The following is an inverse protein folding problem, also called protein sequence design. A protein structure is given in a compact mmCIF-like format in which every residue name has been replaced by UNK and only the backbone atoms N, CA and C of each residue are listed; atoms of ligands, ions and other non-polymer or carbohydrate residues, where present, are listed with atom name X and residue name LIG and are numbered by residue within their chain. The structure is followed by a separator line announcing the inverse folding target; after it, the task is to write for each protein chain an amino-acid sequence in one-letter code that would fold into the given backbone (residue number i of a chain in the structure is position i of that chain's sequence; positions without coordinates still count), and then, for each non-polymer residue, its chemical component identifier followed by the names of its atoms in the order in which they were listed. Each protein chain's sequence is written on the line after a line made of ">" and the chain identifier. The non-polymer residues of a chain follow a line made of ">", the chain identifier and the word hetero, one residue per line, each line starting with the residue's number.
data_IF_392590487266
#
_entry.id   IF_392590487266
#
_cell.length_a   1.000
_cell.length_b   1.000
_cell.length_c   1.000
_cell.angle_alpha   90.00
_cell.angle_beta   90.00
_cell.angle_gamma   90.00
#
_symmetry.space_group_name_H-M   'P 1'
#
loop_
_entity.id
_entity.type
_entity.pdbx_description
1 polymer ?
#
# COMPACT_ATOMS: atom_id res chain seq x y z
N UNK A 1 -1.35 42.10 40.53
CA UNK A 1 -1.88 41.71 39.06
C UNK A 1 -0.66 41.06 38.58
N UNK A 2 -0.93 39.64 38.49
CA UNK A 2 0.30 38.74 37.82
C UNK A 2 -0.59 37.87 37.22
N UNK A 3 -0.88 37.91 35.95
CA UNK A 3 -1.48 36.53 35.42
C UNK A 3 -0.25 35.94 34.82
N UNK A 4 -0.41 34.60 35.68
CA UNK A 4 0.26 33.30 35.05
C UNK A 4 -0.54 32.53 34.13
N UNK A 5 -0.18 33.00 32.85
CA UNK A 5 -0.54 31.92 32.12
C UNK A 5 -0.29 30.48 31.74
N UNK A 6 -0.77 29.64 32.67
CA UNK A 6 -0.10 28.11 32.09
C UNK A 6 -0.89 27.92 30.82
N UNK A 7 -0.14 27.87 29.62
CA UNK A 7 -0.62 26.97 28.50
C UNK A 7 -0.64 25.45 28.86
N UNK A 8 -1.75 24.70 28.63
CA UNK A 8 -1.81 23.47 28.27
C UNK A 8 -1.82 23.17 27.39
N UNK A 9 -0.80 22.60 26.91
CA UNK A 9 -0.25 21.70 25.55
C UNK A 9 -1.26 20.20 25.57
N UNK A 10 -2.05 20.43 25.13
CA UNK A 10 -3.14 18.92 24.32
C UNK A 10 -1.94 18.42 23.88
N UNK A 11 -1.59 16.97 23.95
CA UNK A 11 -0.57 16.16 23.07
C UNK A 11 -2.00 15.53 22.10
N UNK A 12 -1.72 15.91 20.95
CA UNK A 12 -2.74 14.95 19.74
C UNK A 12 -1.60 13.47 19.52
N UNK A 13 -1.69 12.60 20.14
CA UNK A 13 -1.19 11.43 19.62
C UNK A 13 -2.15 10.25 19.60
N UNK A 14 -3.46 10.11 19.59
CA UNK A 14 -4.44 9.26 19.51
C UNK A 14 -4.87 8.60 18.21
N UNK A 15 -4.35 8.81 16.97
CA UNK A 15 -5.52 7.87 15.89
C UNK A 15 -5.03 6.21 16.23
N UNK A 16 -3.32 6.13 16.55
CA UNK A 16 -2.72 4.46 16.83
C UNK A 16 -3.46 3.87 17.48
N UNK A 17 -3.11 4.01 19.00
CA UNK A 17 -3.30 3.71 19.79
C UNK A 17 -5.37 3.23 19.99
N UNK A 18 -6.03 3.69 18.89
CA UNK A 18 -7.65 3.46 19.02
C UNK A 18 -7.49 1.89 18.19
N UNK A 19 -6.85 1.95 17.41
CA UNK A 19 -6.95 0.97 16.23
C UNK A 19 -6.65 -0.54 16.94
N UNK A 20 -4.81 -0.20 17.83
CA UNK A 20 -4.66 -1.62 18.39
C UNK A 20 -5.63 -2.16 19.29
N UNK A 21 -6.44 -1.27 20.31
CA UNK A 21 -7.11 -1.82 21.03
C UNK A 21 -8.28 -2.35 20.74
N UNK A 22 -8.99 -1.97 19.04
CA UNK A 22 -10.11 -2.26 18.77
C UNK A 22 -9.49 -3.86 18.09
N UNK A 23 -8.43 -3.88 17.54
CA UNK A 23 -8.09 -5.09 16.97
C UNK A 23 -7.97 -6.12 18.46
N UNK A 24 -7.29 -5.67 19.43
CA UNK A 24 -7.56 -6.72 20.21
C UNK A 24 -8.77 -7.22 21.28
N UNK A 25 -9.71 -5.96 20.78
CA UNK A 25 -10.93 -6.45 21.55
C UNK A 25 -11.96 -7.25 20.42
N UNK A 26 -11.89 -7.49 19.68
CA UNK A 26 -12.53 -7.90 18.56
C UNK A 26 -11.79 -9.55 18.62
N UNK A 27 -10.42 -9.72 18.98
CA UNK A 27 -9.29 -10.96 19.14
C UNK A 27 -9.91 -11.63 20.47
N UNK A 28 -10.19 -10.76 21.65
CA UNK A 28 -10.82 -11.48 22.67
C UNK A 28 -12.03 -11.43 22.89
N UNK A 29 -12.84 -11.34 22.02
CA UNK A 29 -14.84 -11.31 21.87
C UNK A 29 -14.59 -12.57 21.15
N UNK A 30 -13.39 -12.77 19.57
CA UNK A 30 -13.80 -14.23 19.23
C UNK A 30 -13.50 -15.25 19.78
N UNK A 31 -12.49 -15.19 21.08
CA UNK A 31 -12.07 -16.69 21.84
C UNK A 31 -12.95 -16.79 22.65
N UNK A 32 -13.61 -15.42 23.50
CA UNK A 32 -14.88 -15.89 24.59
C UNK A 32 -15.54 -16.57 23.71
N UNK A 33 -16.50 -16.14 22.26
CA UNK A 33 -17.68 -16.66 21.88
C UNK A 33 -16.74 -18.31 21.06
N UNK A 34 -15.72 -18.42 21.05
CA UNK A 34 -15.32 -20.02 20.56
C UNK A 34 -15.33 -21.08 22.10
N UNK A 35 -14.99 -20.34 23.01
CA UNK A 35 -15.12 -21.19 24.56
C UNK A 35 -16.58 -21.19 25.00
N UNK A 36 -17.19 -20.44 24.31
CA UNK A 36 -18.84 -20.42 24.58
C UNK A 36 -19.61 -21.45 23.49
N UNK A 37 -19.15 -22.15 22.99
CA UNK A 37 -18.95 -23.19 21.73
C UNK A 37 -20.19 -22.00 20.70
N UNK A 38 -19.80 -20.45 20.72
CA UNK A 38 -20.55 -19.87 19.12
C UNK A 38 -19.66 -19.75 18.24
N UNK A 39 -19.82 -20.84 17.60
CA UNK A 39 -18.95 -20.98 16.35
C UNK A 39 -18.83 -19.71 15.32
N UNK A 40 -19.94 -19.34 15.45
CA UNK A 40 -20.37 -18.25 14.08
C UNK A 40 -19.88 -16.82 14.72
N UNK A 41 -20.20 -16.40 16.03
CA UNK A 41 -19.66 -15.27 16.73
C UNK A 41 -18.38 -15.03 16.42
N UNK A 42 -17.52 -16.48 17.11
CA UNK A 42 -16.32 -16.13 17.26
C UNK A 42 -15.54 -15.88 15.30
N UNK A 43 -15.83 -16.66 14.27
CA UNK A 43 -15.71 -16.26 13.31
C UNK A 43 -15.91 -15.08 12.56
N UNK A 44 -16.99 -14.31 13.60
CA UNK A 44 -17.47 -12.85 12.68
C UNK A 44 -16.60 -11.82 13.52
N UNK A 45 -15.95 -11.91 14.71
CA UNK A 45 -14.97 -11.28 15.06
C UNK A 45 -13.68 -11.29 14.47
N UNK A 46 -13.18 -12.79 14.30
CA UNK A 46 -11.81 -12.97 13.67
C UNK A 46 -11.62 -12.21 11.85
N UNK A 47 -13.33 -12.25 11.82
CA UNK A 47 -13.05 -11.66 9.98
C UNK A 47 -13.02 -9.95 10.42
N UNK A 48 -13.35 -9.52 10.96
CA UNK A 48 -13.55 -8.19 11.89
C UNK A 48 -12.04 -7.61 11.79
N UNK A 49 -11.36 -8.28 12.87
CA UNK A 49 -10.34 -8.19 13.26
C UNK A 49 -9.12 -8.35 12.36
N UNK A 50 -9.24 -9.27 11.26
CA UNK A 50 -8.11 -9.51 9.80
C UNK A 50 -8.21 -8.47 9.25
N UNK A 51 -9.61 -7.29 9.01
CA UNK A 51 -9.96 -6.37 8.43
C UNK A 51 -9.23 -5.22 8.91
N UNK A 52 -9.07 -5.24 10.11
CA UNK A 52 -8.56 -4.07 10.76
C UNK A 52 -6.59 -3.68 10.58
N UNK A 53 -6.26 -5.30 11.07
CA UNK A 53 -5.26 -5.91 10.81
C UNK A 53 -4.54 -5.52 9.29
N UNK A 54 -5.34 -5.99 8.51
CA UNK A 54 -5.35 -5.63 6.76
C UNK A 54 -5.15 -3.80 6.55
N UNK A 55 -6.19 -3.04 7.15
CA UNK A 55 -5.84 -2.02 6.53
C UNK A 55 -4.68 -1.00 7.72
N UNK A 56 -4.15 -1.55 8.94
CA UNK A 56 -3.11 -1.47 9.53
C UNK A 56 -1.83 -1.60 8.72
N UNK A 57 -2.09 -2.96 8.05
CA UNK A 57 -1.02 -3.07 7.36
C UNK A 57 -0.57 -2.07 5.34
N UNK A 58 -1.62 -2.04 4.94
CA UNK A 58 -2.49 -1.03 4.38
C UNK A 58 -1.63 0.62 4.57
N UNK A 59 -1.80 1.18 5.43
CA UNK A 59 -1.52 2.37 6.00
C UNK A 59 0.01 2.28 5.95
N UNK A 60 1.09 0.82 6.29
CA UNK A 60 2.04 0.86 6.31
C UNK A 60 2.37 1.05 5.18
N UNK A 61 2.10 0.42 4.13
CA UNK A 61 2.53 0.29 2.49
C UNK A 61 2.67 1.81 1.60
N UNK A 62 1.75 2.51 2.18
CA UNK A 62 1.65 4.25 1.69
C UNK A 62 2.70 4.32 2.17
N UNK A 63 3.54 4.39 2.87
CA UNK A 63 5.27 5.25 3.62
C UNK A 63 6.54 4.62 2.40
N UNK A 64 5.69 3.74 1.38
CA UNK A 64 6.44 3.45 0.14
C UNK A 64 6.57 4.40 -1.00
N UNK A 65 5.35 4.64 -0.50
CA UNK A 65 4.63 6.04 -2.08
C UNK A 65 6.09 7.43 -1.52
N UNK A 66 6.25 8.02 -3.17
CA UNK A 66 7.22 8.47 -2.96
C UNK A 66 6.14 9.99 -3.14
N UNK A 67 6.93 11.17 -2.60
CA UNK A 67 6.81 12.44 -1.79
C UNK A 67 6.69 12.89 -3.29
N UNK A 68 5.74 14.12 -3.45
CA UNK A 68 5.60 14.60 -4.38
C UNK A 68 6.58 15.39 -4.85
N UNK A 69 7.43 15.48 -6.53
CA UNK A 69 8.39 16.40 -6.90
C UNK A 69 8.18 17.63 -6.80
N UNK A 70 8.90 18.65 -7.34
CA UNK A 70 8.70 20.22 -7.41
C UNK A 70 7.89 20.81 -8.40
N UNK A 71 6.69 21.07 -7.83
CA UNK A 71 5.44 21.90 -8.99
C UNK A 71 4.81 20.59 -9.30
N UNK A 72 4.51 19.72 -8.60
CA UNK A 72 4.11 18.52 -8.56
C UNK A 72 3.25 18.14 -6.85
N UNK A 73 1.52 17.96 -6.75
CA UNK A 73 0.45 17.99 -5.84
C UNK A 73 0.51 15.92 -5.70
N UNK A 74 0.63 15.72 -4.60
CA UNK A 74 0.05 14.49 -4.06
C UNK A 74 -1.06 14.53 -3.48
N UNK A 75 -1.81 13.58 -3.98
CA UNK A 75 -3.06 13.08 -2.99
C UNK A 75 -2.58 11.58 -3.01
N UNK A 76 -2.67 10.78 -1.62
CA UNK A 76 -2.38 9.53 -1.59
C UNK A 76 -4.21 9.21 -1.15
N UNK A 77 -4.32 7.58 -2.12
CA UNK A 77 -5.67 7.41 -2.17
C UNK A 77 -5.54 6.61 -0.30
N UNK A 78 -7.00 6.40 -0.20
CA UNK A 78 -7.36 6.01 0.97
C UNK A 78 -6.62 3.88 0.60
N UNK A 79 -5.61 3.86 1.24
CA UNK A 79 -4.96 2.11 1.89
C UNK A 79 -6.47 1.79 2.09
N UNK A 80 -6.07 0.47 0.79
CA UNK A 80 -7.24 -0.68 1.11
C UNK A 80 -6.54 -1.77 1.45
N UNK A 81 -7.66 -2.72 2.39
CA UNK A 81 -7.56 -4.32 2.07
C UNK A 81 -7.98 -5.05 1.10
N UNK A 82 -6.90 -5.91 0.60
CA UNK A 82 -7.28 -6.76 -0.95
C UNK A 82 -8.25 -8.09 -0.45
N UNK A 83 -8.56 -7.62 0.47
CA UNK A 83 -9.57 -9.27 0.83
C UNK A 83 -10.41 -9.73 0.05
N UNK A 84 -11.27 -9.08 -1.17
CA UNK A 84 -11.74 -9.47 -1.92
C UNK A 84 -10.68 -10.45 -3.14
N UNK A 85 -9.29 -10.05 -3.04
CA UNK A 85 -8.55 -10.29 -4.05
C UNK A 85 -7.81 -11.52 -3.10
N UNK A 86 -8.26 -12.15 -2.42
CA UNK A 86 -7.66 -13.48 -1.29
C UNK A 86 -6.57 -12.75 -0.27
N UNK A 87 -6.90 -11.64 -0.12
CA UNK A 87 -5.94 -11.32 1.49
C UNK A 87 -5.13 -9.92 0.43
N UNK A 88 -4.22 -9.31 1.26
CA UNK A 88 -3.25 -8.51 0.77
C UNK A 88 -3.42 -7.01 0.88
N UNK A 89 -2.73 -6.24 0.21
CA UNK A 89 -3.25 -4.72 0.84
C UNK A 89 -2.58 -3.81 -0.71
N UNK A 90 -3.67 -2.80 -0.73
CA UNK A 90 -3.42 -1.64 -2.02
C UNK A 90 -3.40 -0.58 -1.14
N UNK A 91 -2.14 0.14 -2.40
CA UNK A 91 -2.05 1.83 -1.81
C UNK A 91 -1.60 2.53 -2.40
N UNK A 92 -2.18 3.98 -3.17
CA UNK A 92 -1.89 4.51 -3.98
C UNK A 92 -1.59 5.91 -4.12
N UNK A 93 -1.00 6.63 -4.53
CA UNK A 93 -0.74 8.00 -4.62
C UNK A 93 -1.07 8.59 -6.46
N UNK A 94 -1.96 9.91 -6.19
CA UNK A 94 -2.13 10.36 -7.64
C UNK A 94 -1.10 11.75 -7.18
N UNK A 95 -0.08 11.44 -8.81
CA UNK A 95 0.51 13.38 -8.34
C UNK A 95 0.09 13.97 -9.58
N UNK A 96 -0.52 15.02 -9.63
CA UNK A 96 -0.65 15.99 -10.43
C UNK A 96 0.06 17.61 -10.64
N UNK A 97 0.42 18.17 -12.20
CA UNK A 97 0.95 19.36 -12.07
C UNK A 97 0.25 20.31 -12.46
N UNK A 98 -1.18 20.18 -12.80
CA UNK A 98 -2.08 21.33 -13.79
C UNK A 98 -2.11 20.63 -14.52
N UNK A 99 -1.53 20.18 -15.98
CA UNK A 99 -1.34 19.41 -17.26
C UNK A 99 -1.54 17.98 -17.42
N UNK A 100 -0.29 17.19 -16.35
CA UNK A 100 -0.29 16.12 -16.56
C UNK A 100 -0.71 14.92 -15.00
N UNK A 101 -0.70 14.31 -15.12
CA UNK A 101 -0.86 12.96 -13.92
C UNK A 101 -0.17 11.99 -14.04
N UNK A 102 0.56 10.98 -12.93
CA UNK A 102 1.36 9.97 -13.00
C UNK A 102 0.34 9.05 -11.46
N UNK A 103 0.13 8.11 -11.70
CA UNK A 103 -0.54 7.57 -10.66
C UNK A 103 0.54 6.24 -10.19
N UNK A 104 0.94 6.22 -9.01
CA UNK A 104 1.78 5.65 -8.54
C UNK A 104 0.81 4.32 -7.76
N UNK A 105 0.49 3.18 -8.17
CA UNK A 105 -0.20 2.07 -7.15
C UNK A 105 0.79 0.99 -6.76
N UNK A 106 0.93 0.41 -5.43
CA UNK A 106 1.22 -0.74 -4.67
C UNK A 106 0.14 -1.83 -4.51
N UNK A 107 0.53 -3.14 -4.90
CA UNK A 107 -0.61 -4.38 -4.38
C UNK A 107 0.94 -5.12 -3.97
N UNK A 108 0.30 -5.78 -2.65
CA UNK A 108 1.13 -7.02 -2.04
C UNK A 108 0.25 -7.96 -1.27
N UNK A 109 0.73 -9.16 -1.46
CA UNK A 109 -0.14 -10.57 -1.01
C UNK A 109 -1.20 -10.60 -1.13
N UNK A 110 -1.86 -10.89 -2.35
CA UNK A 110 -2.94 -10.95 -2.74
C UNK A 110 -2.81 -12.12 -4.10
N UNK A 111 -3.67 -12.85 -4.09
CA UNK A 111 -3.98 -14.04 -4.66
C UNK A 111 -3.45 -13.52 -6.58
N UNK A 112 -3.91 -12.08 -6.78
CA UNK A 112 -4.32 -11.48 -8.03
C UNK A 112 -2.35 -11.10 -8.52
N UNK A 113 -1.48 -10.84 -7.56
CA UNK A 113 -0.19 -10.32 -7.39
C UNK A 113 0.93 -11.74 -7.47
N UNK A 114 0.53 -12.94 -6.53
CA UNK A 114 0.66 -14.16 -6.66
C UNK A 114 0.53 -14.77 -8.31
N UNK A 115 -0.58 -14.44 -8.94
CA UNK A 115 -0.74 -15.55 -10.31
C UNK A 115 -0.36 -14.71 -10.58
N UNK A 116 0.25 -12.92 -11.04
CA UNK A 116 0.88 -12.53 -12.03
C UNK A 116 2.27 -12.83 -11.97
N UNK A 117 3.27 -13.24 -10.43
CA UNK A 117 4.42 -13.33 -10.24
C UNK A 117 4.68 -14.28 -10.84
N UNK A 118 4.02 -15.31 -11.00
CA UNK A 118 4.47 -16.72 -12.52
C UNK A 118 4.71 -16.05 -13.29
N UNK A 119 4.32 -15.36 -14.02
CA UNK A 119 4.41 -14.76 -15.37
C UNK A 119 5.18 -13.91 -15.41
N UNK A 120 5.76 -12.91 -14.29
CA UNK A 120 6.74 -11.74 -14.37
C UNK A 120 8.32 -12.90 -14.14
N UNK A 121 8.01 -13.95 -13.50
CA UNK A 121 9.20 -14.68 -13.36
C UNK A 121 10.17 -15.23 -13.91
N UNK A 122 9.84 -15.09 -15.64
CA UNK A 122 10.72 -15.01 -16.61
C UNK A 122 10.93 -13.65 -17.60
N UNK A 123 12.00 -13.52 -17.66
CA UNK A 123 12.65 -12.35 -18.07
C UNK A 123 12.11 -12.18 -19.96
N UNK A 124 12.19 -13.24 -20.91
CA UNK A 124 11.47 -13.54 -21.84
C UNK A 124 10.52 -12.88 -22.30
N UNK A 125 9.49 -13.68 -20.87
CA UNK A 125 7.73 -13.11 -20.98
C UNK A 125 7.95 -11.69 -20.79
N UNK A 126 8.32 -11.60 -19.82
CA UNK A 126 8.61 -9.31 -19.39
C UNK A 126 8.89 -9.04 -21.09
N UNK A 127 9.80 -9.17 -21.66
CA UNK A 127 9.98 -8.64 -22.75
C UNK A 127 9.11 -8.99 -23.97
N UNK A 128 8.46 -9.84 -23.91
CA UNK A 128 7.26 -9.80 -24.97
C UNK A 128 6.01 -9.41 -24.22
N UNK A 129 6.09 -8.78 -22.98
CA UNK A 129 4.85 -7.94 -22.67
C UNK A 129 4.95 -6.41 -23.52
N UNK A 130 6.12 -6.13 -23.13
CA UNK A 130 6.19 -4.82 -23.36
C UNK A 130 8.68 -4.62 -23.89
N UNK A 131 8.48 -2.97 -23.78
CA UNK A 131 9.73 -2.47 -23.41
C UNK A 131 10.16 -2.98 -21.82
N UNK A 132 11.25 -3.70 -21.51
CA UNK A 132 11.90 -4.50 -20.68
C UNK A 132 13.21 -3.04 -19.90
N UNK A 133 12.71 -2.25 -19.03
CA UNK A 133 13.47 -1.46 -18.22
C UNK A 133 14.30 -1.70 -17.00
N UNK A 134 15.18 -1.24 -16.64
CA UNK A 134 15.89 -1.01 -15.40
C UNK A 134 15.71 -0.01 -14.61
N UNK A 135 14.94 0.11 -13.40
CA UNK A 135 15.00 1.67 -12.62
C UNK A 135 15.14 0.85 -11.27
N UNK A 136 16.03 1.57 -10.39
CA UNK A 136 16.50 1.58 -9.31
C UNK A 136 17.05 0.08 -8.88
N UNK A 137 17.75 -0.58 -9.84
CA UNK A 137 18.15 -1.97 -9.82
C UNK A 137 17.23 -3.23 -9.94
N UNK A 138 15.99 -2.78 -10.22
CA UNK A 138 15.00 -3.40 -10.24
C UNK A 138 14.21 -3.59 -11.72
N UNK A 139 14.17 -4.99 -12.26
CA UNK A 139 13.11 -4.52 -13.71
C UNK A 139 12.04 -4.15 -13.72
N UNK A 140 11.44 -3.70 -14.85
CA UNK A 140 9.69 -3.09 -15.16
C UNK A 140 9.72 -2.98 -16.19
N UNK A 141 8.50 -3.43 -17.04
CA UNK A 141 7.84 -4.04 -18.29
C UNK A 141 7.17 -2.31 -18.11
N UNK A 142 7.59 -1.62 -19.66
CA UNK A 142 7.12 -0.61 -20.17
C UNK A 142 6.28 -1.11 -21.36
N UNK A 143 4.41 -0.45 -21.17
CA UNK A 143 3.37 -1.26 -22.17
C UNK A 143 2.26 -0.41 -21.70
N UNK A 144 1.77 0.17 -23.54
CA UNK A 144 0.31 0.72 -23.16
C UNK A 144 0.35 1.90 -21.94
N UNK A 145 1.43 2.65 -22.02
CA UNK A 145 1.92 3.88 -21.46
C UNK A 145 1.83 3.66 -19.52
N UNK A 146 1.92 2.65 -19.48
CA UNK A 146 1.83 1.92 -17.77
C UNK A 146 3.37 1.25 -17.92
N UNK A 147 3.97 1.67 -16.53
CA UNK A 147 5.35 0.67 -16.26
C UNK A 147 4.97 -0.27 -15.37
N UNK A 148 4.94 -1.13 -15.11
CA UNK A 148 4.63 -2.63 -14.37
C UNK A 148 6.23 -3.16 -13.46
N UNK A 149 6.57 -3.36 -12.80
CA UNK A 149 7.20 -4.19 -11.77
C UNK A 149 6.94 -4.66 -10.86
N UNK A 150 8.09 -6.00 -10.57
CA UNK A 150 7.45 -6.82 -9.46
C UNK A 150 8.84 -7.03 -8.07
N UNK A 151 8.59 -6.37 -7.22
CA UNK A 151 9.60 -6.31 -6.14
C UNK A 151 9.41 -7.52 -5.17
N UNK A 152 10.51 -7.90 -4.85
CA UNK A 152 10.75 -8.70 -3.56
C UNK A 152 9.84 -10.19 -4.08
N UNK A 153 8.82 -10.71 -5.51
CA UNK A 153 8.28 -11.81 -5.77
C UNK A 153 7.15 -11.67 -4.80
N UNK A 154 6.54 -10.25 -4.76
CA UNK A 154 5.45 -9.93 -3.99
C UNK A 154 4.72 -8.85 -3.78
N UNK A 155 5.39 -7.93 -4.29
CA UNK A 155 4.93 -6.51 -4.41
C UNK A 155 4.79 -5.87 -5.99
N UNK A 156 3.71 -5.80 -6.38
CA UNK A 156 3.26 -5.44 -8.03
C UNK A 156 3.13 -4.01 -7.59
N UNK A 157 4.35 -3.05 -8.35
CA UNK A 157 4.50 -1.52 -8.02
C UNK A 157 3.62 -1.12 -9.88
N UNK A 158 2.79 -0.55 -9.86
CA UNK A 158 2.40 -0.11 -11.36
C UNK A 158 2.42 1.34 -11.12
N UNK A 159 2.80 1.95 -12.55
CA UNK A 159 2.96 3.47 -12.48
C UNK A 159 2.31 3.64 -13.97
N UNK A 160 0.96 4.36 -13.81
CA UNK A 160 0.30 5.27 -14.75
C UNK A 160 0.21 6.56 -14.82
N UNK A 161 -0.79 6.84 -16.08
CA UNK A 161 -1.15 8.51 -15.90
C UNK A 161 -0.77 9.31 -17.07
N UNK A 162 -1.49 10.24 -17.28
CA UNK A 162 -0.92 11.22 -18.57
C UNK A 162 0.11 11.96 -19.12
N UNK A 163 1.16 11.83 -17.71
CA UNK A 163 2.67 12.13 -18.18
C UNK A 163 3.39 11.51 -18.80
N UNK A 164 4.70 12.02 -19.53
CA UNK A 164 5.47 11.25 -20.27
C UNK A 164 6.18 9.86 -19.53
N UNK A 165 7.09 9.52 -19.93
CA UNK A 165 7.34 8.33 -19.24
C UNK A 165 8.64 8.42 -18.47
N UNK A 166 9.17 9.61 -18.89
CA UNK A 166 10.40 10.06 -18.15
C UNK A 166 9.67 10.81 -16.43
N UNK A 167 9.02 11.50 -16.59
CA UNK A 167 8.22 11.84 -14.91
C UNK A 167 7.75 10.48 -14.41
N UNK A 168 6.96 9.10 -14.97
CA UNK A 168 6.63 7.79 -14.72
C UNK A 168 8.13 7.61 -13.78
N UNK A 169 9.11 7.47 -14.71
CA UNK A 169 10.26 6.50 -13.94
C UNK A 169 10.88 7.66 -13.03
N UNK A 170 10.75 9.02 -13.18
CA UNK A 170 11.64 9.68 -12.06
C UNK A 170 11.07 9.57 -11.04
N UNK A 171 9.32 9.35 -10.86
CA UNK A 171 8.86 8.44 -9.26
C UNK A 171 9.49 7.35 -8.65
N UNK A 172 9.36 6.38 -9.86
CA UNK A 172 9.93 5.32 -9.34
C UNK A 172 11.70 5.07 -8.89
N UNK A 173 12.09 6.23 -9.15
CA UNK A 173 13.61 6.30 -9.00
C UNK A 173 13.68 6.89 -7.53
N UNK A 174 12.89 7.79 -6.95
CA UNK A 174 12.73 8.06 -5.78
C UNK A 174 12.16 6.82 -4.69
N UNK A 175 11.51 6.07 -4.97
CA UNK A 175 11.04 4.95 -4.12
C UNK A 175 12.38 4.04 -3.66
N UNK A 176 12.20 3.38 -2.27
CA UNK A 176 13.35 2.62 -1.55
C UNK A 176 12.70 1.03 -1.70
N UNK A 177 13.16 0.27 -3.13
CA UNK A 177 12.66 -0.61 -3.37
C UNK A 177 13.66 -2.18 -2.87
N UNK A 178 14.36 -1.38 -2.25
CA UNK A 178 15.29 -2.80 -1.41
C UNK A 178 14.27 -2.85 -0.13
N UNK A 179 13.64 -1.70 0.78
CA UNK A 179 12.94 -1.92 2.00
C UNK A 179 11.63 -2.61 1.24
N UNK A 180 10.65 -2.23 0.39
CA UNK A 180 9.78 -2.15 -0.36
C UNK A 180 9.44 -4.22 -0.75
N UNK A 181 10.77 -5.23 -0.73
CA UNK A 181 10.97 -6.35 -0.77
C UNK A 181 10.54 -6.86 0.91
N UNK A 182 11.29 -6.27 2.01
CA UNK A 182 10.87 -6.84 3.32
C UNK A 182 9.60 -6.09 3.98
N UNK A 183 8.79 -5.84 3.17
CA UNK A 183 7.29 -5.37 3.90
C UNK A 183 6.88 -6.91 3.52
#
# INVERSE_FOLDING_TARGET
>A
MRHICLAAAVLLAAPLAASADEISDSIEAALAAYNGGDVAGAKDELDYASQLLGQMKAQGMTDFLPPARDGWEREVDEPQSAAAFGGGVVAGATYTNGSDDVTVQLMADNAMVASMGAMFGSTAMMGSMGRLTRIGGEKFVSADGQITGFIGGRVLVQVSGSAPEAEKVAYLEMMDFDALKDF
#
